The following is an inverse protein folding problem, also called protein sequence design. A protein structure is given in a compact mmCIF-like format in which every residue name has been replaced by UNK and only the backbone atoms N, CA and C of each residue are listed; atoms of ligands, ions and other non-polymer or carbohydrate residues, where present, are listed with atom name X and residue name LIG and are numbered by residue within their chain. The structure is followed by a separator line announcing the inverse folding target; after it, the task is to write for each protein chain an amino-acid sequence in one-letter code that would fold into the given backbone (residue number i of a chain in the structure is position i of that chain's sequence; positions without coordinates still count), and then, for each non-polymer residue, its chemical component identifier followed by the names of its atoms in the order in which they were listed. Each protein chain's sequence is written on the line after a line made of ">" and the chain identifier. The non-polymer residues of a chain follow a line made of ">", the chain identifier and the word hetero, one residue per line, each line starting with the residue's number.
data_IF_631195193408
#
_entry.id   IF_631195193408
#
_cell.length_a   1.000
_cell.length_b   1.000
_cell.length_c   1.000
_cell.angle_alpha   90.00
_cell.angle_beta   90.00
_cell.angle_gamma   90.00
#
_symmetry.space_group_name_H-M   'P 1'
#
loop_
_entity.id
_entity.type
_entity.pdbx_description
1 polymer ?
#
# COMPACT_ATOMS: atom_id res chain seq x y z
N UNK A 1 18.25 2.41 11.12
CA UNK A 1 20.08 2.33 11.23
C UNK A 1 19.92 2.16 9.92
N UNK A 2 20.46 3.25 9.27
CA UNK A 2 21.23 2.77 7.47
C UNK A 2 22.61 2.36 8.10
N UNK A 3 23.72 2.13 7.22
CA UNK A 3 24.58 1.24 8.02
C UNK A 3 25.28 2.55 6.84
N UNK A 4 25.94 3.72 7.68
CA UNK A 4 26.37 4.28 7.14
C UNK A 4 27.33 4.24 6.44
N UNK A 5 28.45 2.98 6.72
CA UNK A 5 29.65 2.59 6.27
C UNK A 5 29.14 1.87 4.90
N UNK A 6 28.01 1.51 4.26
CA UNK A 6 27.65 0.89 2.88
C UNK A 6 27.88 1.95 2.09
N UNK A 7 27.28 3.34 2.39
CA UNK A 7 27.13 4.33 1.70
C UNK A 7 28.14 4.81 1.07
N UNK A 8 29.74 4.63 2.11
CA UNK A 8 30.92 5.41 1.87
C UNK A 8 31.97 4.33 0.30
N UNK A 9 30.74 3.04 0.21
CA UNK A 9 31.36 2.21 -1.04
C UNK A 9 31.20 2.79 -2.43
N UNK A 10 30.00 3.86 -2.20
CA UNK A 10 29.66 4.44 -3.94
C UNK A 10 29.80 5.63 -4.21
N UNK A 11 30.33 6.49 -5.34
CA UNK A 11 30.62 7.39 -5.51
C UNK A 11 29.15 8.33 -5.35
N UNK A 12 27.92 7.80 -5.82
CA UNK A 12 26.74 8.60 -5.52
C UNK A 12 25.56 7.50 -5.08
N UNK A 13 25.02 8.19 -4.14
CA UNK A 13 24.01 7.44 -3.35
C UNK A 13 22.78 9.06 -3.96
N UNK A 14 21.34 7.79 -4.07
CA UNK A 14 20.64 8.60 -4.03
C UNK A 14 19.59 7.71 -2.86
N UNK A 15 18.78 8.89 -1.86
CA UNK A 15 17.58 8.15 -1.08
C UNK A 15 16.77 9.07 -0.75
N UNK A 16 15.49 8.54 -0.41
CA UNK A 16 14.09 9.46 0.00
C UNK A 16 14.74 10.17 1.29
N UNK A 17 15.53 9.14 1.58
CA UNK A 17 15.51 9.64 3.71
C UNK A 17 16.76 10.81 3.25
N UNK A 18 15.54 11.86 4.11
CA UNK A 18 16.22 13.13 4.32
C UNK A 18 17.62 12.97 5.72
N UNK A 19 17.21 12.33 5.69
CA UNK A 19 18.59 12.44 7.41
C UNK A 19 19.80 12.38 6.68
N UNK A 20 19.47 10.95 5.29
CA UNK A 20 21.20 10.48 4.92
C UNK A 20 21.74 12.28 3.73
N UNK A 21 20.48 12.70 3.53
CA UNK A 21 20.89 14.29 2.44
C UNK A 21 21.42 15.04 3.20
N UNK A 22 20.71 15.60 4.27
CA UNK A 22 21.33 15.77 6.03
C UNK A 22 22.82 15.88 6.08
N UNK A 23 23.18 14.98 6.20
CA UNK A 23 24.49 14.77 6.30
C UNK A 23 25.52 14.36 5.46
N UNK A 24 25.19 14.72 4.28
CA UNK A 24 25.29 14.61 3.14
C UNK A 24 25.93 13.17 2.15
N UNK A 25 25.71 12.33 3.13
CA UNK A 25 25.72 10.84 2.76
C UNK A 25 24.92 10.13 1.46
N UNK A 26 23.79 11.30 0.85
CA UNK A 26 23.12 11.05 -0.38
C UNK A 26 22.23 12.38 -0.78
N UNK A 27 22.00 12.22 -1.97
CA UNK A 27 21.75 13.54 -2.78
C UNK A 27 19.81 12.93 -2.94
N UNK A 28 19.22 13.85 -2.31
CA UNK A 28 17.69 13.17 -2.08
C UNK A 28 16.95 13.17 -3.36
N UNK A 29 16.19 12.21 -3.37
CA UNK A 29 15.20 11.50 -4.43
C UNK A 29 14.14 11.74 -3.79
N UNK A 30 12.80 11.62 -4.89
CA UNK A 30 11.89 11.08 -4.20
C UNK A 30 11.66 9.79 -5.10
N UNK A 31 10.75 8.92 -4.48
CA UNK A 31 11.21 7.65 -5.45
C UNK A 31 10.19 7.88 -6.99
N UNK A 32 11.41 7.55 -7.83
CA UNK A 32 10.82 7.64 -9.49
C UNK A 32 9.56 6.86 -9.23
N UNK A 33 8.16 7.47 -10.23
CA UNK A 33 7.18 7.29 -10.89
C UNK A 33 7.56 7.53 -12.33
N UNK A 34 6.96 6.99 -13.13
CA UNK A 34 6.58 7.32 -14.10
C UNK A 34 5.26 7.90 -14.31
N UNK A 35 4.64 9.39 -14.15
CA UNK A 35 3.64 10.09 -14.53
C UNK A 35 3.34 9.78 -15.80
N UNK A 36 1.84 9.05 -15.22
CA UNK A 36 1.20 8.42 -17.16
C UNK A 36 1.02 10.07 -18.00
N UNK A 37 -0.06 9.61 -18.77
CA UNK A 37 -0.60 10.58 -19.68
C UNK A 37 -1.81 11.50 -19.03
N UNK A 38 -1.71 11.93 -18.26
CA UNK A 38 -2.59 13.65 -18.08
C UNK A 38 -3.45 12.89 -17.00
N UNK A 39 -3.79 13.69 -16.34
CA UNK A 39 -5.10 12.89 -15.63
C UNK A 39 -6.94 13.21 -16.21
N UNK A 40 -7.11 12.01 -16.13
CA UNK A 40 -8.31 11.18 -17.35
C UNK A 40 -9.87 12.04 -16.66
N UNK A 41 -9.95 13.07 -17.17
CA UNK A 41 -11.23 13.40 -16.86
C UNK A 41 -12.70 12.44 -16.61
N UNK A 42 -13.73 12.81 -16.31
CA UNK A 42 -14.96 11.31 -16.39
C UNK A 42 -15.17 11.01 -14.80
N UNK A 43 -15.03 11.62 -13.65
CA UNK A 43 -15.30 11.57 -12.12
C UNK A 43 -16.73 10.86 -11.98
N UNK A 44 -17.29 11.77 -13.03
CA UNK A 44 -19.36 11.35 -12.98
C UNK A 44 -19.46 9.82 -12.85
N UNK A 45 -18.76 9.44 -14.10
CA UNK A 45 -19.28 8.27 -14.56
C UNK A 45 -18.37 6.88 -13.71
N UNK A 46 -18.00 7.15 -12.40
CA UNK A 46 -17.55 6.18 -11.43
C UNK A 46 -17.93 5.97 -10.71
N UNK A 47 -18.11 4.32 -10.66
CA UNK A 47 -19.59 3.19 -10.25
C UNK A 47 -19.19 2.85 -8.92
N UNK A 48 -17.66 2.53 -8.70
CA UNK A 48 -17.10 2.03 -7.36
C UNK A 48 -16.89 3.34 -6.46
N UNK A 49 -17.40 3.69 -5.33
CA UNK A 49 -16.82 4.64 -4.78
C UNK A 49 -15.68 4.33 -4.03
N UNK A 50 -15.21 3.68 -3.08
CA UNK A 50 -13.95 3.28 -2.82
C UNK A 50 -13.25 1.84 -3.23
N UNK A 51 -11.93 2.16 -3.30
CA UNK A 51 -11.33 1.21 -3.63
C UNK A 51 -9.96 1.16 -2.82
N UNK A 52 -9.13 -0.01 -2.19
CA UNK A 52 -8.03 -0.43 -2.48
C UNK A 52 -7.22 -1.52 -2.73
N UNK A 53 -5.92 -0.97 -3.22
CA UNK A 53 -5.22 -1.81 -3.70
C UNK A 53 -3.81 -2.60 -2.73
N UNK A 54 -3.57 -3.68 -2.59
CA UNK A 54 -2.77 -4.23 -1.49
C UNK A 54 -2.47 -5.39 -1.32
N UNK A 55 -1.24 -6.17 -0.83
CA UNK A 55 -1.25 -7.70 -0.55
C UNK A 55 -1.47 -8.10 0.58
N UNK A 56 -1.94 -9.03 1.11
CA UNK A 56 -2.14 -9.54 2.32
C UNK A 56 -0.63 -10.06 2.81
N UNK A 57 0.32 -8.74 3.34
CA UNK A 57 1.41 -9.14 3.84
C UNK A 57 1.64 -8.30 5.66
N UNK A 58 2.90 -9.15 5.94
CA UNK A 58 3.27 -8.31 7.21
C UNK A 58 4.33 -8.00 7.60
N UNK A 59 4.59 -6.72 7.93
CA UNK A 59 6.13 -6.59 8.00
C UNK A 59 6.68 -7.04 9.47
N UNK A 60 8.26 -7.62 9.38
CA UNK A 60 8.94 -8.36 9.92
C UNK A 60 9.67 -7.33 10.88
N UNK A 61 9.94 -7.71 11.96
CA UNK A 61 10.87 -6.46 12.69
C UNK A 61 10.80 -5.73 12.56
N UNK A 62 9.84 -5.09 12.42
CA UNK A 62 9.16 -3.55 12.34
C UNK A 62 8.90 -3.51 13.34
N UNK A 63 8.66 -1.96 14.72
CA UNK A 63 8.24 -1.36 15.33
C UNK A 63 6.35 -0.92 15.16
N UNK A 64 5.45 -1.82 16.02
CA UNK A 64 4.13 -2.43 15.18
C UNK A 64 3.70 -0.67 15.15
N UNK A 65 4.21 0.10 16.09
CA UNK A 65 3.44 1.66 15.61
C UNK A 65 3.63 2.57 14.26
N UNK A 66 4.52 1.49 13.50
CA UNK A 66 5.01 2.04 12.25
C UNK A 66 3.91 1.66 10.68
N UNK A 67 3.54 0.48 11.63
CA UNK A 67 3.37 -0.74 10.03
C UNK A 67 2.03 -0.32 9.97
N UNK A 68 1.78 -0.01 8.61
CA UNK A 68 0.28 0.69 8.01
C UNK A 68 -0.11 -1.10 7.76
N UNK A 69 0.07 -2.40 7.51
CA UNK A 69 -0.33 -3.20 7.14
C UNK A 69 -1.81 -4.00 8.39
N UNK A 70 -1.68 -3.71 9.34
CA UNK A 70 -2.33 -3.77 10.19
C UNK A 70 -3.56 -2.69 10.47
N UNK A 71 -3.33 -1.49 10.16
CA UNK A 71 -4.40 -0.44 9.91
C UNK A 71 -5.10 -0.67 8.70
N UNK A 72 -4.49 -0.93 7.54
CA UNK A 72 -5.25 -1.59 6.14
C UNK A 72 -6.06 -2.75 6.03
N UNK A 73 -6.05 -3.80 7.27
CA UNK A 73 -6.95 -4.13 7.17
C UNK A 73 -8.38 -4.08 8.61
N UNK A 74 -7.56 -3.38 9.44
CA UNK A 74 -8.98 -2.37 10.02
C UNK A 74 -9.45 -1.71 9.21
N UNK A 75 -8.91 -0.71 8.19
CA UNK A 75 -9.65 -0.38 7.07
C UNK A 75 -10.54 -0.95 6.35
N UNK A 76 -10.32 -2.39 5.78
CA UNK A 76 -11.19 -2.94 5.28
C UNK A 76 -11.96 -3.85 6.32
N UNK A 77 -11.61 -4.23 7.03
CA UNK A 77 -12.82 -5.12 7.71
C UNK A 77 -14.16 -3.89 8.20
N UNK A 78 -13.55 -2.48 8.74
CA UNK A 78 -14.84 -1.43 8.98
C UNK A 78 -15.48 -1.37 7.55
N UNK A 79 -15.04 -1.18 6.64
CA UNK A 79 -15.79 -1.16 5.26
C UNK A 79 -16.67 -2.44 4.76
N UNK A 80 -16.16 -3.59 5.16
CA UNK A 80 -16.93 -4.36 5.05
C UNK A 80 -17.81 -4.44 6.21
N UNK A 81 -17.76 -3.91 7.21
CA UNK A 81 -19.08 -4.23 7.97
C UNK A 81 -19.97 -3.02 7.67
N UNK A 82 -19.70 -1.94 7.45
CA UNK A 82 -20.52 -0.88 7.29
C UNK A 82 -20.50 0.05 6.23
N UNK A 83 -20.08 -0.53 4.82
CA UNK A 83 -20.22 0.07 3.61
C UNK A 83 -19.87 -0.94 2.62
N UNK A 84 -20.22 -2.10 2.84
CA UNK A 84 -20.07 -3.36 1.62
C UNK A 84 -19.89 -2.96 0.04
N UNK A 85 -21.13 -2.50 -0.19
CA UNK A 85 -21.50 -1.98 -1.57
C UNK A 85 -20.30 -0.87 -1.85
N UNK A 86 -19.89 -0.75 -1.26
CA UNK A 86 -19.08 1.01 -1.61
C UNK A 86 -17.94 0.94 -2.05
N UNK A 87 -17.14 -0.22 -1.40
CA UNK A 87 -15.89 -0.99 -1.05
C UNK A 87 -15.32 -2.13 -1.95
N UNK A 88 -14.19 -1.82 -2.65
CA UNK A 88 -13.58 -2.74 -3.23
C UNK A 88 -12.28 -2.84 -3.36
N UNK A 89 -11.63 -4.17 -2.83
CA UNK A 89 -10.04 -4.70 -2.67
C UNK A 89 -9.97 -5.66 -3.57
N UNK A 90 -8.57 -4.84 -3.62
CA UNK A 90 -7.58 -5.96 -4.81
C UNK A 90 -6.48 -6.10 -4.31
N UNK A 91 -5.80 -7.25 -4.73
CA UNK A 91 -4.13 -7.68 -4.86
C UNK A 91 -4.34 -8.94 -4.13
N UNK A 92 -2.70 -9.35 -4.04
CA UNK A 92 -2.69 -10.87 -4.12
C UNK A 92 -2.90 -11.57 -2.76
N UNK A 93 -3.32 -12.91 -2.30
CA UNK A 93 -3.35 -13.26 -1.43
C UNK A 93 -4.41 -13.41 0.16
N UNK A 94 -5.57 -12.30 -0.36
CA UNK A 94 -6.68 -12.18 0.28
C UNK A 94 -7.90 -13.02 0.51
N UNK A 95 -7.53 -14.26 0.05
CA UNK A 95 -8.17 -15.61 0.04
C UNK A 95 -7.41 -16.19 1.14
N UNK A 96 -6.58 -15.68 2.11
CA UNK A 96 -6.16 -16.43 3.09
C UNK A 96 -6.71 -15.09 4.21
N UNK A 97 -6.55 -15.40 6.11
CA UNK A 97 -6.61 -14.95 6.89
C UNK A 97 -5.93 -13.50 7.09
N UNK A 98 -6.08 -12.50 7.59
CA UNK A 98 -4.87 -11.42 7.94
C UNK A 98 -3.39 -12.02 8.16
N UNK A 99 -2.41 -11.41 7.52
CA UNK A 99 -1.40 -12.16 7.66
C UNK A 99 -0.82 -11.13 9.34
N UNK A 100 -0.21 -12.03 10.09
CA UNK A 100 0.18 -11.68 10.98
C UNK A 100 1.77 -11.18 10.87
N UNK A 101 2.71 -10.88 12.26
CA UNK A 101 3.57 -10.22 11.86
C UNK A 101 4.23 -11.53 13.20
N UNK A 102 3.84 -12.54 13.92
CA UNK A 102 4.44 -13.42 14.89
C UNK A 102 4.59 -14.69 13.60
N UNK A 103 5.13 -15.90 14.41
CA UNK A 103 6.27 -16.82 13.98
C UNK A 103 4.48 -17.88 13.98
N UNK A 104 3.46 -17.38 14.92
CA UNK A 104 2.31 -18.19 15.19
C UNK A 104 1.37 -17.86 14.03
N UNK A 105 1.52 -16.89 13.26
CA UNK A 105 0.81 -16.83 12.34
C UNK A 105 0.86 -16.70 11.18
N UNK A 106 2.34 -16.82 10.79
CA UNK A 106 3.09 -17.86 9.69
C UNK A 106 2.74 -19.62 9.95
N UNK A 107 2.51 -19.99 10.75
CA UNK A 107 2.17 -21.25 10.64
C UNK A 107 0.31 -21.27 10.66
N UNK A 108 0.15 -20.55 11.31
CA UNK A 108 -1.65 -20.68 10.58
C UNK A 108 -1.48 -20.71 9.25
N UNK A 109 -1.37 -19.11 8.50
CA UNK A 109 -1.03 -19.22 7.23
C UNK A 109 -0.65 -20.27 6.08
N UNK A 110 0.12 -21.47 6.66
CA UNK A 110 0.94 -22.18 6.74
C UNK A 110 0.05 -23.12 6.18
N UNK A 111 -0.92 -23.78 7.15
CA UNK A 111 -2.03 -24.31 7.14
C UNK A 111 -2.92 -24.02 6.47
N UNK A 112 -3.58 -23.02 6.25
CA UNK A 112 -4.51 -22.36 5.46
C UNK A 112 -4.22 -22.82 3.90
N UNK A 113 -2.82 -22.86 3.80
CA UNK A 113 -2.82 -22.81 2.17
C UNK A 113 -2.89 -24.54 2.04
N UNK A 114 -3.00 -25.39 2.75
CA UNK A 114 -3.38 -26.96 2.81
C UNK A 114 -4.73 -27.01 3.04
N UNK A 115 -5.60 -26.75 3.56
CA UNK A 115 -6.90 -26.87 3.71
C UNK A 115 -7.64 -26.46 2.47
N UNK A 116 -8.09 -27.39 1.88
CA UNK A 116 -9.12 -27.27 0.59
C UNK A 116 -10.49 -26.14 1.12
N UNK A 117 -10.94 -25.80 2.23
CA UNK A 117 -11.93 -24.54 2.90
C UNK A 117 -12.30 -23.70 1.84
N UNK A 118 -12.97 -23.16 1.52
CA UNK A 118 -13.31 -22.35 0.84
C UNK A 118 -13.92 -20.99 1.55
N UNK A 119 -12.95 -20.80 2.33
CA UNK A 119 -12.58 -19.76 3.51
C UNK A 119 -12.72 -18.46 2.92
N UNK A 120 -13.56 -17.04 2.82
CA UNK A 120 -13.37 -16.10 2.27
C UNK A 120 -13.61 -14.81 3.52
N UNK A 121 -12.06 -14.73 4.04
CA UNK A 121 -12.11 -13.70 5.06
C UNK A 121 -12.08 -12.43 4.88
N UNK A 122 -12.22 -12.12 3.39
CA UNK A 122 -12.37 -10.77 2.64
C UNK A 122 -13.52 -10.73 1.96
N UNK A 123 -14.77 -10.96 2.42
CA UNK A 123 -15.52 -10.64 1.28
C UNK A 123 -15.69 -9.81 0.23
N UNK A 124 -15.37 -8.31 0.41
CA UNK A 124 -15.04 -7.49 -0.38
C UNK A 124 -13.72 -7.66 -1.61
N UNK A 125 -13.09 -8.78 -1.52
CA UNK A 125 -12.01 -8.96 -2.20
C UNK A 125 -12.02 -9.75 -3.74
N UNK A 126 -11.87 -8.71 -4.87
CA UNK A 126 -12.38 -9.00 -6.19
C UNK A 126 -10.88 -9.52 -7.26
N UNK A 127 -9.92 -10.09 -6.10
CA UNK A 127 -8.75 -10.67 -6.69
C UNK A 127 -7.72 -9.95 -6.98
N UNK A 128 -7.09 -9.96 -8.01
CA UNK A 128 -5.49 -10.25 -8.28
C UNK A 128 -6.08 -9.17 -10.15
N UNK A 129 -5.16 -7.93 -10.00
CA UNK A 129 -5.43 -7.77 -11.39
C UNK A 129 -4.18 -7.11 -11.96
N UNK A 130 -4.05 -7.42 -13.39
CA UNK A 130 -2.81 -7.24 -14.57
C UNK A 130 -2.96 -5.70 -14.70
N UNK A 131 -3.57 -5.19 -14.59
CA UNK A 131 -3.80 -3.51 -15.22
C UNK A 131 -4.92 -2.38 -13.88
N UNK A 132 -4.11 -1.93 -12.77
CA UNK A 132 -4.39 -1.48 -11.78
C UNK A 132 -5.44 0.37 -12.01
N UNK A 133 -4.63 0.49 -13.23
CA UNK A 133 -5.45 1.71 -13.46
C UNK A 133 -6.52 1.55 -14.17
N UNK A 134 -6.95 0.52 -14.86
CA UNK A 134 -8.54 0.63 -15.33
C UNK A 134 -9.08 0.44 -14.04
N UNK A 135 -8.89 -0.53 -12.74
CA UNK A 135 -9.60 -0.35 -11.66
C UNK A 135 -10.15 1.38 -11.24
N UNK A 136 -8.43 2.20 -10.65
CA UNK A 136 -8.91 3.30 -10.54
C UNK A 136 -10.02 4.30 -11.55
N UNK A 137 -9.57 4.25 -12.62
CA UNK A 137 -10.42 5.09 -13.08
C UNK A 137 -12.03 4.89 -13.38
N UNK A 138 -12.24 3.85 -12.94
CA UNK A 138 -13.56 3.43 -12.25
C UNK A 138 -13.81 3.45 -10.69
N UNK A 139 -13.04 4.12 -10.22
CA UNK A 139 -13.25 4.16 -8.97
C UNK A 139 -13.16 5.66 -8.44
N UNK A 140 -13.65 6.49 -7.24
CA UNK A 140 -13.58 8.11 -6.91
C UNK A 140 -12.24 7.95 -5.93
N UNK A 141 -12.91 6.97 -5.07
CA UNK A 141 -11.75 7.37 -4.03
C UNK A 141 -10.37 6.37 -4.08
N UNK A 142 -9.63 6.58 -3.56
CA UNK A 142 -8.73 5.52 -3.08
C UNK A 142 -8.16 5.44 -1.97
N UNK A 143 -8.12 4.07 -1.16
CA UNK A 143 -7.04 3.96 0.03
C UNK A 143 -5.69 4.16 0.07
N UNK A 144 -4.83 4.49 0.08
CA UNK A 144 -3.69 5.20 -0.39
C UNK A 144 -2.95 4.50 1.07
N UNK A 145 -2.58 3.61 1.41
CA UNK A 145 -1.45 3.51 2.47
C UNK A 145 -0.70 3.26 2.35
N UNK A 146 0.28 3.83 2.89
CA UNK A 146 2.05 3.46 2.48
C UNK A 146 2.35 2.17 3.28
N UNK A 147 3.39 1.83 3.39
CA UNK A 147 4.07 0.05 3.87
C UNK A 147 4.05 0.47 5.58
N UNK A 148 4.85 1.91 5.54
CA UNK A 148 4.96 2.33 6.60
C UNK A 148 4.70 3.73 6.77
N UNK A 149 4.25 4.13 8.08
CA UNK A 149 4.06 5.73 8.54
C UNK A 149 5.16 6.15 9.05
N UNK A 150 5.21 7.93 9.53
CA UNK A 150 6.18 8.80 9.32
C UNK A 150 7.56 8.56 9.16
N UNK A 151 7.83 8.35 8.37
CA UNK A 151 9.09 8.30 7.62
C UNK A 151 8.69 9.83 6.31
N UNK A 152 9.74 11.04 6.36
CA UNK A 152 9.88 11.85 5.83
C UNK A 152 10.39 12.11 4.66
N UNK A 153 9.88 11.71 3.22
CA UNK A 153 9.50 11.57 1.74
C UNK A 153 9.67 9.92 1.36
N UNK A 154 9.31 8.98 2.31
CA UNK A 154 8.67 7.90 2.22
C UNK A 154 7.38 7.93 1.00
N UNK A 155 7.47 8.41 -0.03
CA UNK A 155 6.41 8.76 -0.83
C UNK A 155 6.39 7.72 -1.71
N UNK A 156 5.67 7.00 -2.54
CA UNK A 156 5.89 6.03 -3.15
C UNK A 156 4.84 6.17 -4.22
N UNK A 157 4.69 5.19 -5.38
CA UNK A 157 3.88 5.64 -6.60
C UNK A 157 2.41 5.03 -6.17
N UNK A 158 2.08 4.74 -5.10
CA UNK A 158 0.94 4.64 -4.64
C UNK A 158 -0.31 5.79 -4.82
N UNK A 159 0.13 6.97 -4.28
CA UNK A 159 -0.58 8.55 -4.50
C UNK A 159 -0.84 8.96 -5.87
N UNK A 160 0.37 8.48 -6.76
CA UNK A 160 0.63 9.30 -7.73
C UNK A 160 -0.66 8.47 -8.68
N UNK A 161 -0.54 6.86 -8.73
CA UNK A 161 -1.54 6.81 -9.51
C UNK A 161 -2.57 6.47 -9.32
N UNK A 162 -3.62 7.31 -8.07
CA UNK A 162 -4.66 7.71 -7.64
C UNK A 162 -4.59 8.74 -8.53
N UNK A 163 -3.75 10.06 -8.13
CA UNK A 163 -3.71 11.27 -9.39
C UNK A 163 -4.04 11.54 -10.50
N UNK A 164 -3.19 10.20 -11.21
CA UNK A 164 -2.59 10.09 -12.30
C UNK A 164 -4.34 9.50 -13.61
N UNK A 165 -5.22 8.73 -12.12
CA UNK A 165 -6.35 8.15 -12.35
C UNK A 165 -7.27 9.26 -12.25
N UNK A 166 -7.41 10.59 -11.48
CA UNK A 166 -8.27 11.50 -11.26
C UNK A 166 -8.81 10.73 -9.51
N UNK A 167 -8.34 9.91 -9.52
CA UNK A 167 -8.79 9.64 -7.54
C UNK A 167 -8.66 10.68 -6.80
N UNK A 168 -9.67 10.77 -5.69
CA UNK A 168 -9.28 11.39 -4.74
C UNK A 168 -8.60 10.32 -3.70
N UNK A 169 -7.25 10.41 -2.99
CA UNK A 169 -6.64 9.30 -2.68
C UNK A 169 -6.77 9.41 -1.07
N UNK A 170 -7.04 8.93 -0.45
CA UNK A 170 -7.28 8.77 1.29
C UNK A 170 -6.02 8.50 1.51
N UNK A 171 -4.87 8.59 2.07
CA UNK A 171 -3.49 8.92 2.49
C UNK A 171 -3.33 8.61 3.52
N UNK A 172 -2.02 7.98 3.58
CA UNK A 172 -1.89 7.44 5.04
C UNK A 172 0.02 7.43 4.91
N UNK A 173 0.98 8.14 5.47
CA UNK A 173 2.60 7.88 4.90
C UNK A 173 3.47 8.46 5.64
N UNK A 174 3.85 9.09 5.11
CA UNK A 174 5.08 10.10 4.74
C UNK A 174 4.41 11.06 5.36
N UNK A 175 4.70 12.14 6.53
CA UNK A 175 4.40 13.36 6.92
C UNK A 175 4.36 14.65 6.41
N UNK A 176 5.28 14.77 5.24
CA UNK A 176 5.81 15.79 4.83
C UNK A 176 5.20 15.67 2.95
N UNK A 177 3.93 15.00 2.73
CA UNK A 177 3.32 15.04 1.22
C UNK A 177 2.61 16.43 1.08
#
# INVERSE_FOLDING_TARGET
>A
NSNISIHKKYDHVFSWDKNLADHGLSTKILLAHPLGKGIIDGYKNRDQLVVLFGSNRALRGWHPKFNLYSERVKTIKWFENNAPSDFALYGKKWNLSARLSTRFGAFIHSIEKRIPFKFNPFPSWKGSVLNKQEILLCSRFSVVYENIQGLEGYITEKIFDAFVAGNVPIYWGAPDI
#
